data_IF_168673401122
#
_entry.id   IF_168673401122
#
_cell.length_a   1.000
_cell.length_b   1.000
_cell.length_c   1.000
_cell.angle_alpha   90.00
_cell.angle_beta   90.00
_cell.angle_gamma   90.00
#
_symmetry.space_group_name_H-M   'P 1'
#
loop_
_entity.id
_entity.type
_entity.pdbx_description
1 polymer ?
#
# COMPACT_ATOMS: atom_id res chain seq x y z
N UNK A 1 5.05 13.45 9.68
CA UNK A 1 4.02 12.12 9.67
C UNK A 1 4.67 11.07 10.41
N UNK A 2 3.76 10.72 10.92
CA UNK A 2 4.04 8.89 11.81
C UNK A 2 3.04 8.13 11.25
N UNK A 3 3.41 7.37 10.12
CA UNK A 3 2.17 6.13 9.50
C UNK A 3 2.74 5.24 9.67
N UNK A 4 1.83 4.23 10.50
CA UNK A 4 2.28 2.75 10.62
C UNK A 4 2.08 1.81 9.47
N UNK A 5 2.47 0.68 9.46
CA UNK A 5 2.54 -0.81 8.95
C UNK A 5 0.93 -0.52 8.78
N UNK A 6 0.13 -0.29 9.88
CA UNK A 6 -1.54 -0.30 9.42
C UNK A 6 -1.81 0.77 9.05
N UNK A 7 -1.67 1.58 8.59
CA UNK A 7 -2.13 2.93 8.23
C UNK A 7 -1.79 2.60 6.76
N UNK A 8 -0.10 2.38 6.12
CA UNK A 8 -0.34 1.32 4.97
C UNK A 8 -1.19 0.63 4.20
N UNK A 9 -1.33 -0.40 5.26
CA UNK A 9 -2.85 -1.63 4.19
C UNK A 9 -3.85 -0.04 4.54
N UNK A 10 -4.51 0.79 5.37
CA UNK A 10 -5.49 1.57 5.14
C UNK A 10 -5.49 2.22 3.92
N UNK A 11 -4.25 2.75 3.67
CA UNK A 11 -4.09 3.17 2.66
C UNK A 11 -4.24 2.35 1.24
N UNK A 12 -4.05 1.42 1.36
CA UNK A 12 -3.66 0.29 0.48
C UNK A 12 -5.33 -0.34 0.25
N UNK A 13 -6.17 -0.51 1.10
CA UNK A 13 -7.44 -0.82 0.71
C UNK A 13 -8.22 0.46 0.55
N UNK A 14 -8.21 1.38 0.56
CA UNK A 14 -8.47 2.53 0.09
C UNK A 14 -8.39 2.78 -1.47
N UNK A 15 -6.94 2.82 -2.02
CA UNK A 15 -6.74 2.43 -3.28
C UNK A 15 -7.49 1.36 -4.01
N UNK A 16 -7.32 0.30 -3.47
CA UNK A 16 -8.31 -1.14 -3.75
C UNK A 16 -9.80 -0.37 -4.00
N UNK A 17 -10.29 -0.03 -3.22
CA UNK A 17 -11.77 0.26 -3.50
C UNK A 17 -11.83 1.55 -4.38
N UNK A 18 -11.15 2.12 -5.07
CA UNK A 18 -11.39 3.11 -5.97
C UNK A 18 -10.90 2.24 -6.99
N UNK A 19 -10.26 1.58 -7.38
CA UNK A 19 -9.43 0.96 -8.51
C UNK A 19 -10.68 -0.13 -8.92
N UNK A 20 -11.43 -0.55 -7.95
CA UNK A 20 -12.99 -1.47 -8.07
C UNK A 20 -14.18 -0.82 -8.54
N UNK A 21 -14.55 0.84 -7.87
CA UNK A 21 -15.13 1.36 -8.52
C UNK A 21 -14.88 2.16 -9.77
N UNK A 22 -13.99 2.66 -10.22
CA UNK A 22 -13.18 3.28 -11.12
C UNK A 22 -12.39 3.10 -11.83
N UNK A 23 -11.92 1.53 -11.36
CA UNK A 23 -10.64 1.17 -12.21
C UNK A 23 -10.68 -0.29 -12.77
N UNK A 24 -11.94 -0.71 -13.12
CA UNK A 24 -11.89 -2.49 -13.16
C UNK A 24 -11.06 -3.05 -12.10
N UNK A 25 -10.52 -2.58 -10.91
CA UNK A 25 -9.67 -3.75 -10.46
C UNK A 25 -8.26 -3.31 -10.61
N UNK A 26 -8.34 -2.79 -11.39
CA UNK A 26 -6.34 -2.48 -11.51
C UNK A 26 -5.98 -1.57 -11.41
N UNK A 27 -4.37 -2.23 -11.10
CA UNK A 27 -3.52 -1.37 -10.03
C UNK A 27 -2.12 -1.33 -10.38
N UNK A 28 -1.34 -0.80 -10.68
CA UNK A 28 -0.12 -0.50 -10.85
C UNK A 28 0.79 0.43 -9.62
N UNK A 29 1.08 -0.62 -8.68
CA UNK A 29 2.21 -0.33 -7.58
C UNK A 29 3.79 0.25 -7.80
N UNK A 30 4.33 1.49 -7.29
CA UNK A 30 5.79 1.74 -7.78
C UNK A 30 6.37 2.05 -6.54
N UNK A 31 8.00 1.38 -6.38
CA UNK A 31 8.15 1.80 -4.99
C UNK A 31 9.39 2.92 -4.93
N UNK A 32 8.86 4.04 -4.60
CA UNK A 32 9.25 5.63 -4.64
C UNK A 32 10.86 5.51 -3.02
N UNK A 33 9.94 6.61 -2.57
CA UNK A 33 11.39 7.03 -1.96
C UNK A 33 10.92 5.38 -0.39
N UNK A 34 11.55 6.63 0.66
CA UNK A 34 11.90 5.78 2.10
C UNK A 34 13.43 5.33 2.65
N UNK A 35 13.29 6.39 3.44
CA UNK A 35 15.08 6.19 3.92
C UNK A 35 15.51 5.90 5.05
N UNK A 36 14.58 5.26 6.06
CA UNK A 36 14.95 4.05 6.65
C UNK A 36 14.53 2.64 6.49
N UNK A 37 15.95 1.91 6.66
CA UNK A 37 15.72 0.87 5.69
C UNK A 37 14.89 -0.48 6.31
N UNK A 38 14.53 -0.60 7.98
CA UNK A 38 13.56 -1.20 8.35
C UNK A 38 12.07 -0.55 8.18
N UNK A 39 12.03 0.52 8.20
CA UNK A 39 10.86 1.25 8.08
C UNK A 39 10.30 1.26 6.18
N UNK A 40 10.86 1.13 5.36
CA UNK A 40 10.68 0.86 4.08
C UNK A 40 10.30 -0.59 3.83
N UNK A 41 11.09 -1.43 4.41
CA UNK A 41 10.75 -2.33 4.33
C UNK A 41 9.38 -3.10 4.88
N UNK A 42 9.20 -2.81 6.39
CA UNK A 42 8.05 -3.11 6.95
C UNK A 42 6.91 -2.30 6.11
N UNK A 43 7.13 -1.14 6.20
CA UNK A 43 5.59 -0.32 5.05
C UNK A 43 5.70 -1.16 3.84
N UNK A 44 6.41 -1.31 2.69
CA UNK A 44 6.20 -1.96 2.04
C UNK A 44 6.26 -3.11 2.00
N UNK A 45 6.10 -4.36 2.80
CA UNK A 45 5.37 -5.47 3.17
C UNK A 45 4.08 -5.76 3.37
N UNK A 46 3.46 -4.50 4.74
CA UNK A 46 2.22 -4.19 4.57
C UNK A 46 1.48 -4.05 3.50
N UNK A 47 1.83 -3.11 2.47
CA UNK A 47 1.08 -2.52 1.09
C UNK A 47 1.32 -3.85 0.33
N UNK A 48 2.39 -4.18 0.00
CA UNK A 48 1.79 -5.45 -0.71
C UNK A 48 1.43 -6.77 -0.17
N UNK A 49 1.38 -7.09 1.31
CA UNK A 49 0.61 -8.32 1.48
C UNK A 49 -1.01 -7.68 1.29
N UNK A 50 -1.46 -6.59 1.41
CA UNK A 50 -2.58 -5.96 1.52
C UNK A 50 -3.17 -5.97 -0.13
N UNK A 51 -1.88 -5.42 -0.95
CA UNK A 51 -2.09 -5.52 -2.50
C UNK A 51 -2.34 -6.80 -2.98
N UNK A 52 -1.78 -7.84 -2.45
CA UNK A 52 -1.97 -9.43 -2.85
C UNK A 52 -3.72 -9.92 -1.91
N UNK A 53 -3.82 -10.08 -1.35
CA UNK A 53 -4.83 -10.02 -0.53
C UNK A 53 -6.15 -9.82 -0.95
N UNK A 54 -6.56 -8.16 -1.29
CA UNK A 54 -8.04 -8.23 -2.17
C UNK A 54 -7.72 -8.46 -3.65
#
# INVERSE_FOLDING_TARGET
FEVTDEGFRQLTRIVLEIAHESGAGRIVSMLEGGYTPEGRASATYAHVEELVRG
#
